data_IF_929645859839
#
_entry.id   IF_929645859839
#
_cell.length_a   1.000
_cell.length_b   1.000
_cell.length_c   1.000
_cell.angle_alpha   90.00
_cell.angle_beta   90.00
_cell.angle_gamma   90.00
#
_symmetry.space_group_name_H-M   'P 1'
#
loop_
_entity.id
_entity.type
_entity.pdbx_description
1 polymer ?
#
# COMPACT_ATOMS: atom_id res chain seq x y z
N UNK A 1 -3.76 -9.00 13.55
CA UNK A 1 -3.00 -10.36 13.35
C UNK A 1 -2.43 -10.64 12.96
N UNK A 2 -0.86 -10.93 13.30
CA UNK A 2 0.17 -11.30 13.12
C UNK A 2 0.38 -12.45 11.83
N UNK A 3 0.95 -12.24 10.95
CA UNK A 3 0.81 -13.05 9.61
C UNK A 3 2.30 -14.41 9.89
N UNK A 4 1.88 -15.51 9.87
CA UNK A 4 2.94 -16.35 10.07
C UNK A 4 3.77 -16.80 8.38
N UNK A 5 4.79 -15.81 8.29
CA UNK A 5 5.28 -15.46 7.61
C UNK A 5 6.61 -15.22 7.66
N UNK A 6 7.91 -15.97 7.31
CA UNK A 6 9.08 -15.45 6.94
C UNK A 6 9.40 -13.56 7.14
N UNK A 7 10.56 -13.12 7.77
CA UNK A 7 10.93 -11.91 7.72
C UNK A 7 11.31 -11.32 6.32
N UNK A 8 10.21 -9.95 5.88
CA UNK A 8 10.67 -9.65 4.50
C UNK A 8 12.09 -8.51 4.69
N UNK A 9 12.88 -8.89 3.73
CA UNK A 9 13.83 -8.04 3.50
C UNK A 9 13.90 -6.92 2.60
N UNK A 10 14.76 -5.68 2.81
CA UNK A 10 14.13 -4.45 1.68
C UNK A 10 14.14 -5.01 0.42
N UNK A 11 14.92 -5.54 -0.08
CA UNK A 11 14.60 -6.46 -1.63
C UNK A 11 13.39 -6.50 -1.73
N UNK A 12 12.77 -7.38 -0.73
CA UNK A 12 11.39 -8.36 -1.50
C UNK A 12 10.77 -7.36 -0.96
N UNK A 13 10.88 -6.09 0.01
CA UNK A 13 9.58 -4.95 0.12
C UNK A 13 10.00 -4.10 -1.12
N UNK A 14 10.83 -3.66 -1.51
CA UNK A 14 10.87 -2.69 -2.74
C UNK A 14 10.39 -3.44 -3.86
N UNK A 15 10.84 -4.67 -4.03
CA UNK A 15 9.79 -5.34 -5.73
C UNK A 15 8.19 -5.42 -5.38
N UNK A 16 8.04 -5.77 -4.57
CA UNK A 16 6.08 -5.44 -4.36
C UNK A 16 5.66 -4.50 -4.12
N UNK A 17 6.27 -3.45 -3.41
CA UNK A 17 5.81 -2.28 -3.80
C UNK A 17 6.37 -1.49 -4.90
N UNK A 18 6.96 -1.65 -5.96
CA UNK A 18 7.32 -1.01 -7.10
C UNK A 18 6.65 -2.41 -8.41
N UNK A 19 5.92 -3.07 -7.87
CA UNK A 19 5.48 -3.75 -8.73
C UNK A 19 3.52 -3.15 -9.23
N UNK A 20 3.04 -2.31 -8.06
CA UNK A 20 2.04 -2.07 -7.89
C UNK A 20 2.16 -0.55 -8.18
N UNK A 21 3.07 -0.45 -8.61
CA UNK A 21 3.45 1.47 -8.89
C UNK A 21 3.48 1.67 -10.40
N UNK A 22 2.73 2.71 -11.10
CA UNK A 22 3.05 3.18 -12.23
C UNK A 22 4.73 4.16 -12.38
N UNK A 23 4.91 4.16 -13.53
CA UNK A 23 6.10 4.99 -13.74
C UNK A 23 6.07 6.68 -13.27
N UNK A 24 4.92 7.23 -13.16
CA UNK A 24 4.82 8.47 -12.58
C UNK A 24 5.21 8.13 -10.90
N UNK A 25 4.32 6.98 -10.40
CA UNK A 25 4.24 6.92 -8.87
C UNK A 25 6.02 6.55 -8.25
N UNK A 26 6.46 5.31 -9.43
CA UNK A 26 7.97 5.13 -9.26
C UNK A 26 8.88 6.36 -9.16
N UNK A 27 9.07 7.69 -10.38
CA UNK A 27 9.46 8.66 -10.12
C UNK A 27 9.20 8.85 -9.06
N UNK A 28 8.11 9.54 -8.46
CA UNK A 28 7.92 10.64 -7.16
C UNK A 28 8.55 9.45 -6.03
N UNK A 29 8.05 8.37 -5.85
CA UNK A 29 9.08 7.61 -4.67
C UNK A 29 10.26 7.70 -5.06
N UNK A 30 11.05 7.81 -5.82
CA UNK A 30 12.55 8.21 -6.34
C UNK A 30 12.88 9.18 -5.88
N UNK A 31 11.97 10.63 -6.31
CA UNK A 31 12.82 11.82 -5.84
C UNK A 31 11.99 12.11 -4.59
N UNK A 32 11.02 11.45 -3.47
CA UNK A 32 10.94 12.24 -2.43
C UNK A 32 10.61 11.37 -1.34
N UNK A 33 11.17 9.94 -1.62
CA UNK A 33 11.45 8.40 -0.77
C UNK A 33 9.96 8.18 -0.22
N UNK A 34 8.75 8.80 -0.70
CA UNK A 34 7.45 8.47 -0.41
C UNK A 34 6.41 8.88 -1.30
N UNK A 35 5.46 7.68 -1.53
CA UNK A 35 4.48 8.16 -2.54
C UNK A 35 2.83 7.49 -2.11
N UNK A 36 1.96 8.48 -2.39
CA UNK A 36 0.32 7.90 -2.18
C UNK A 36 -0.11 7.59 -3.13
N UNK A 37 -0.72 6.66 -3.10
CA UNK A 37 -1.88 5.96 -4.60
C UNK A 37 -2.71 5.03 -4.10
N UNK A 38 -3.96 4.75 -5.12
CA UNK A 38 -4.81 4.07 -4.71
C UNK A 38 -4.60 3.00 -5.92
N UNK A 39 -5.15 1.44 -5.18
CA UNK A 39 -4.77 0.63 -5.66
C UNK A 39 -6.01 -0.87 -6.25
N UNK A 40 -6.18 -1.34 -6.73
CA UNK A 40 -7.60 -2.05 -6.66
C UNK A 40 -7.23 -3.60 -6.97
N UNK A 41 -7.23 -4.37 -6.23
CA UNK A 41 -7.73 -5.65 -6.32
C UNK A 41 -8.67 -6.37 -6.61
N UNK A 42 -8.78 -6.99 -7.63
CA UNK A 42 -10.31 -7.53 -8.53
C UNK A 42 -10.93 -8.36 -7.88
N UNK A 43 -11.94 -8.29 -7.28
CA UNK A 43 -13.08 -9.12 -6.84
C UNK A 43 -12.41 -8.79 -5.08
N UNK A 44 -11.44 -8.18 -4.30
CA UNK A 44 -11.58 -8.24 -3.25
C UNK A 44 -11.46 -7.13 -2.52
N UNK A 45 -10.51 -5.34 -3.00
CA UNK A 45 -11.01 -4.44 -2.57
C UNK A 45 -10.17 -3.62 -3.54
N UNK A 46 -10.56 -2.28 -2.60
CA UNK A 46 -10.06 -1.45 -3.04
C UNK A 46 -8.55 -0.98 -1.95
N UNK A 47 -7.45 -0.31 -2.33
CA UNK A 47 -6.55 -0.29 -1.20
C UNK A 47 -6.13 1.47 -1.19
N UNK A 48 -5.51 2.01 -0.50
CA UNK A 48 -5.26 3.39 -0.09
C UNK A 48 -3.54 2.64 0.13
N UNK A 49 -2.94 2.91 0.17
CA UNK A 49 -1.41 2.85 -0.59
C UNK A 49 -0.08 3.71 0.10
N UNK A 50 0.14 3.63 0.76
CA UNK A 50 1.60 4.81 1.32
C UNK A 50 2.73 4.30 1.17
N UNK A 51 3.49 4.20 0.60
CA UNK A 51 4.98 3.97 0.46
C UNK A 51 6.19 4.52 0.21
N UNK A 52 7.29 4.19 1.44
CA UNK A 52 7.97 5.33 2.09
C UNK A 52 9.16 4.35 2.36
N UNK A 53 10.16 5.26 2.94
CA UNK A 53 11.64 4.96 3.57
C UNK A 53 11.45 4.65 4.75
N UNK A 54 12.22 3.75 5.83
CA UNK A 54 12.37 4.19 6.69
C UNK A 54 13.60 3.41 7.33
N UNK A 55 14.58 3.52 8.67
CA UNK A 55 15.81 2.81 8.68
C UNK A 55 15.88 1.90 8.46
N UNK A 56 14.87 0.73 8.45
CA UNK A 56 15.51 -0.87 7.82
C UNK A 56 15.17 -0.63 6.25
N UNK A 57 15.24 0.40 5.12
CA UNK A 57 14.53 0.01 4.32
C UNK A 57 13.18 0.62 3.79
N UNK A 58 12.63 0.27 2.32
CA UNK A 58 11.41 0.70 1.96
C UNK A 58 10.25 -0.14 2.68
N UNK A 59 9.24 0.36 2.99
CA UNK A 59 7.48 0.20 3.47
C UNK A 59 6.82 0.98 2.87
N UNK A 60 5.35 0.03 3.31
CA UNK A 60 4.05 0.57 2.63
C UNK A 60 2.79 -0.17 2.98
N UNK A 61 2.43 1.08 3.87
CA UNK A 61 0.81 0.78 4.46
C UNK A 61 0.01 1.11 3.37
N UNK A 62 -0.85 -0.45 3.42
CA UNK A 62 -2.30 -1.02 3.20
C UNK A 62 -3.49 -0.52 3.96
N UNK A 63 -4.28 0.66 3.64
CA UNK A 63 -5.42 0.56 3.90
C UNK A 63 -6.70 0.13 3.20
N UNK A 64 -7.48 -0.67 3.63
CA UNK A 64 -8.87 -1.34 2.54
C UNK A 64 -9.91 0.24 2.68
N UNK A 65 -10.20 0.29 1.65
CA UNK A 65 -11.65 1.29 1.09
C UNK A 65 -12.55 0.38 1.03
N UNK A 66 -13.60 0.63 2.18
CA UNK A 66 -14.97 -0.40 1.92
C UNK A 66 -15.42 -0.04 0.80
N UNK A 67 -16.13 -1.11 -0.17
CA UNK A 67 -16.87 -1.00 -1.47
C UNK A 67 -17.77 -1.13 -0.99
N UNK A 68 -18.43 -1.40 0.25
CA UNK A 68 -20.08 -0.37 0.51
C UNK A 68 -20.40 0.96 1.77
N UNK A 69 -20.69 1.51 0.80
CA UNK A 69 -20.97 2.92 1.56
C UNK A 69 -22.16 2.83 2.54
N UNK A 70 -21.68 2.89 3.57
CA UNK A 70 -23.15 2.90 4.97
C UNK A 70 -23.52 3.71 4.40
N UNK A 71 -24.87 3.54 4.85
CA UNK A 71 -26.33 4.55 5.35
C UNK A 71 -26.25 5.10 6.80
N UNK A 72 -26.76 6.40 6.68
CA UNK A 72 -26.50 7.13 7.94
C UNK A 72 -27.29 5.96 9.27
N UNK A 73 -28.17 5.60 9.45
CA UNK A 73 -28.19 4.23 10.21
C UNK A 73 -27.55 3.61 10.30
N UNK A 74 -26.21 2.86 9.22
CA UNK A 74 -25.43 2.21 9.78
C UNK A 74 -24.15 2.75 10.23
N UNK A 75 -24.24 4.20 10.53
CA UNK A 75 -23.07 4.60 10.74
C UNK A 75 -23.78 5.36 12.73
N UNK A 76 -24.79 5.10 13.24
CA UNK A 76 -25.16 5.26 14.42
C UNK A 76 -26.20 6.63 14.37
#
# INVERSE_FOLDING_TARGET
RRIKLPALEHKQVHTLVYDIMNDKQRKEYEENLEVDFSFEVPKLSRFRVNAFNQHRGAAAVFRTVPSKVLTLDDLG
#
